data_IF_856561301091
#
_entry.id   IF_856561301091
#
_cell.length_a   1.000
_cell.length_b   1.000
_cell.length_c   1.000
_cell.angle_alpha   90.00
_cell.angle_beta   90.00
_cell.angle_gamma   90.00
#
_symmetry.space_group_name_H-M   'P 1'
#
loop_
_entity.id
_entity.type
_entity.pdbx_description
1 polymer ?
#
# COMPACT_ATOMS: atom_id res chain seq x y z
N UNK A 1 -2.43 26.73 -6.24
CA UNK A 1 -1.34 25.99 -6.82
C UNK A 1 -1.26 24.85 -7.18
N UNK A 2 -1.04 24.11 -8.14
CA UNK A 2 -0.58 22.93 -9.14
C UNK A 2 0.69 22.67 -8.96
N UNK A 3 0.99 20.97 -8.33
CA UNK A 3 2.05 20.56 -8.73
C UNK A 3 2.16 19.14 -9.26
N UNK A 4 2.78 19.11 -10.26
CA UNK A 4 2.82 17.66 -11.12
C UNK A 4 3.58 17.04 -10.60
N UNK A 5 3.24 15.28 -10.83
CA UNK A 5 4.42 14.47 -10.32
C UNK A 5 4.31 13.62 -11.45
N UNK A 6 4.89 12.75 -11.03
CA UNK A 6 5.20 11.61 -12.49
C UNK A 6 3.85 10.57 -12.48
N UNK A 7 3.86 9.77 -13.32
CA UNK A 7 2.62 9.21 -13.85
C UNK A 7 3.56 7.84 -13.83
N UNK A 8 2.26 6.39 -13.05
CA UNK A 8 2.88 5.29 -13.21
C UNK A 8 4.24 4.67 -13.80
N UNK A 9 3.71 4.74 -15.13
CA UNK A 9 4.61 4.19 -15.92
C UNK A 9 6.03 5.22 -15.45
N UNK A 10 6.27 6.00 -15.13
CA UNK A 10 7.44 7.20 -15.19
C UNK A 10 8.30 6.81 -14.04
N UNK A 11 7.86 6.08 -12.89
CA UNK A 11 8.30 5.91 -11.94
C UNK A 11 8.01 4.45 -11.07
N UNK A 12 9.28 4.27 -10.17
CA UNK A 12 8.81 3.20 -9.23
C UNK A 12 7.87 2.90 -8.34
N UNK A 13 7.24 1.94 -8.26
CA UNK A 13 6.10 1.96 -6.93
C UNK A 13 5.59 0.95 -6.33
N UNK A 14 4.67 0.59 -5.74
CA UNK A 14 3.96 -0.21 -5.49
C UNK A 14 1.89 -0.21 -5.14
N UNK A 15 1.10 -1.18 -5.47
CA UNK A 15 -0.24 -0.80 -5.16
C UNK A 15 -0.79 -2.21 -4.38
N UNK A 16 -1.84 -2.15 -3.72
CA UNK A 16 -2.91 -3.23 -3.26
C UNK A 16 -3.85 -3.03 -3.72
N UNK A 17 -4.27 -4.16 -4.68
CA UNK A 17 -5.69 -4.00 -5.32
C UNK A 17 -6.94 -4.78 -4.47
N UNK A 18 -7.47 -4.94 -5.34
CA UNK A 18 -8.93 -5.05 -4.40
C UNK A 18 -9.13 -6.78 -4.34
N UNK A 19 -8.05 -7.28 -4.07
CA UNK A 19 -7.80 -8.89 -3.58
C UNK A 19 -6.58 -8.82 -3.07
N UNK A 20 -6.42 -7.78 -2.12
CA UNK A 20 -5.58 -7.47 -1.30
C UNK A 20 -4.02 -8.11 -1.68
N UNK A 21 -3.83 -7.93 -3.15
CA UNK A 21 -2.48 -8.38 -3.44
C UNK A 21 -1.76 -6.71 -3.31
N UNK A 22 -0.04 -7.00 -2.64
CA UNK A 22 0.49 -6.49 -2.89
C UNK A 22 1.71 -6.59 -3.80
N UNK A 23 1.82 -5.99 -5.23
CA UNK A 23 2.64 -5.75 -6.30
C UNK A 23 3.21 -4.51 -6.61
N UNK A 24 4.88 -4.88 -7.17
CA UNK A 24 5.43 -3.72 -7.11
C UNK A 24 5.65 -3.38 -8.60
N UNK A 25 5.85 -2.36 -9.18
CA UNK A 25 5.82 -2.05 -10.57
C UNK A 25 6.88 -0.96 -10.67
N UNK A 26 7.94 -1.61 -11.59
CA UNK A 26 9.16 -0.38 -12.29
C UNK A 26 8.92 0.98 -12.86
N UNK A 27 9.48 1.60 -13.15
CA UNK A 27 9.67 2.85 -14.66
C UNK A 27 10.23 2.23 -15.60
N UNK A 28 8.73 2.33 -16.30
CA UNK A 28 8.89 1.78 -17.83
C UNK A 28 9.25 2.68 -19.16
N UNK A 29 9.13 4.01 -18.88
CA UNK A 29 9.01 4.93 -19.61
C UNK A 29 9.49 6.19 -19.14
N UNK A 30 10.68 7.20 -19.76
CA UNK A 30 11.44 8.18 -19.05
C UNK A 30 9.97 9.33 -18.39
N UNK A 31 10.49 9.84 -17.79
CA UNK A 31 9.26 10.93 -16.93
C UNK A 31 9.49 12.65 -17.78
N UNK A 32 8.73 13.28 -17.44
CA UNK A 32 8.87 14.61 -18.71
C UNK A 32 10.17 15.24 -17.39
N UNK A 33 10.83 16.41 -18.51
CA UNK A 33 11.48 16.88 -18.03
C UNK A 33 11.57 18.20 -16.79
N UNK A 34 12.01 17.76 -15.85
CA UNK A 34 11.39 18.76 -14.57
C UNK A 34 10.54 18.49 -13.62
N UNK A 35 9.79 17.44 -13.91
CA UNK A 35 8.50 16.59 -13.10
C UNK A 35 9.59 15.91 -12.08
N UNK A 36 9.03 15.35 -10.58
CA UNK A 36 9.54 15.00 -9.86
C UNK A 36 8.41 13.62 -9.68
N UNK A 37 9.10 12.91 -8.75
CA UNK A 37 7.93 11.72 -8.54
C UNK A 37 7.21 12.00 -7.08
N UNK A 38 6.43 11.91 -6.85
CA UNK A 38 5.35 12.29 -5.67
C UNK A 38 6.06 12.20 -4.34
N UNK A 39 6.82 11.14 -4.14
CA UNK A 39 7.92 11.04 -2.73
C UNK A 39 8.80 12.06 -2.75
N UNK A 40 8.98 12.83 -3.87
CA UNK A 40 10.55 13.59 -3.93
C UNK A 40 9.05 15.14 -3.87
N UNK A 41 8.49 15.12 -3.77
CA UNK A 41 7.69 16.22 -3.68
C UNK A 41 6.90 16.36 -2.48
N UNK A 42 6.75 15.42 -1.92
CA UNK A 42 6.10 15.46 -0.75
C UNK A 42 7.70 15.86 0.40
N UNK A 43 8.54 14.93 0.33
CA UNK A 43 9.75 15.49 0.66
C UNK A 43 9.93 16.39 0.64
N UNK A 44 10.28 17.28 -0.18
CA UNK A 44 10.59 18.76 -0.40
C UNK A 44 9.52 19.55 0.15
N UNK A 45 8.34 19.06 0.69
CA UNK A 45 7.13 19.80 0.96
C UNK A 45 7.27 19.72 2.45
N UNK A 46 7.21 18.46 2.96
CA UNK A 46 7.32 17.58 4.23
C UNK A 46 8.09 18.40 5.57
N UNK A 47 9.61 18.36 4.80
CA UNK A 47 10.97 18.38 5.55
C UNK A 47 10.74 19.99 5.98
N UNK A 48 10.87 21.15 5.33
CA UNK A 48 10.88 22.25 5.77
C UNK A 48 9.62 22.56 6.10
N UNK A 49 8.72 22.11 6.56
CA UNK A 49 7.40 22.13 7.41
C UNK A 49 7.81 21.69 8.48
N UNK A 50 8.36 20.73 8.85
CA UNK A 50 9.35 20.08 10.08
C UNK A 50 10.69 20.93 10.52
N UNK A 51 11.04 21.29 9.97
CA UNK A 51 12.86 22.28 10.24
C UNK A 51 14.01 21.23 9.75
N UNK A 52 13.60 20.53 9.03
CA UNK A 52 14.18 19.62 8.28
C UNK A 52 14.78 20.11 7.35
N UNK A 53 16.18 19.36 6.43
CA UNK A 53 16.44 19.40 5.01
C UNK A 53 15.75 18.80 4.29
N UNK A 54 15.35 18.96 3.29
CA UNK A 54 14.62 17.69 1.82
C UNK A 54 15.95 16.76 1.82
N UNK A 55 15.49 15.81 1.98
CA UNK A 55 16.77 14.83 1.10
C UNK A 55 16.79 14.83 0.01
N UNK A 56 17.51 15.11 -1.01
CA UNK A 56 18.28 15.12 -2.02
C UNK A 56 16.85 13.92 -3.02
N UNK A 57 17.31 13.39 -3.12
CA UNK A 57 16.03 12.40 -3.78
C UNK A 57 15.75 10.73 -2.51
N UNK A 58 14.67 10.74 -2.00
CA UNK A 58 14.13 9.52 -0.99
C UNK A 58 14.13 8.47 -1.88
N UNK A 59 15.05 7.61 -2.27
CA UNK A 59 14.53 6.14 -2.99
C UNK A 59 13.61 5.43 -2.55
N UNK A 60 12.86 4.74 -3.11
CA UNK A 60 11.65 4.48 -2.70
C UNK A 60 11.76 2.73 -2.00
N UNK A 61 13.39 2.02 -1.35
CA UNK A 61 13.22 1.66 -0.51
C UNK A 61 13.48 2.46 0.75
N UNK A 62 13.84 3.36 0.76
CA UNK A 62 14.10 4.29 1.94
C UNK A 62 12.61 4.28 2.41
N UNK A 63 11.99 4.72 1.57
CA UNK A 63 10.47 5.18 2.23
C UNK A 63 9.51 3.79 2.58
N UNK A 64 9.85 2.81 1.86
CA UNK A 64 9.41 1.46 2.29
C UNK A 64 10.00 0.75 3.56
N UNK A 65 11.31 1.26 4.30
CA UNK A 65 11.67 0.99 5.81
C UNK A 65 10.85 1.79 6.32
N UNK A 66 10.73 2.84 6.11
CA UNK A 66 10.26 3.71 7.23
C UNK A 66 8.80 3.41 7.39
N UNK A 67 7.78 3.10 6.12
CA UNK A 67 6.92 3.32 5.82
C UNK A 67 6.36 1.68 6.85
N UNK A 68 7.13 0.47 6.87
CA UNK A 68 6.77 -0.83 7.55
C UNK A 68 7.30 -0.55 8.80
N UNK A 69 7.44 0.29 9.51
CA UNK A 69 7.78 0.34 10.72
C UNK A 69 6.70 1.11 11.76
N UNK A 70 6.25 1.94 10.58
CA UNK A 70 4.71 2.67 10.87
C UNK A 70 3.79 1.75 10.87
N UNK A 71 3.61 1.54 9.76
CA UNK A 71 2.05 0.78 9.57
C UNK A 71 2.14 -1.03 10.21
N UNK A 72 1.71 -1.42 11.15
CA UNK A 72 1.42 -2.44 11.94
C UNK A 72 0.40 -3.55 10.93
N UNK A 73 -0.45 -3.24 9.16
CA UNK A 73 -0.85 -3.88 8.53
C UNK A 73 -0.07 -4.23 7.34
N UNK A 74 2.13 -3.96 7.42
CA UNK A 74 2.21 -4.49 6.36
C UNK A 74 2.92 -5.56 6.87
N UNK A 75 3.56 -6.27 6.75
CA UNK A 75 5.01 -7.25 7.69
C UNK A 75 6.45 -6.73 6.87
N UNK A 76 6.93 -6.34 8.68
CA UNK A 76 8.14 -5.75 8.44
C UNK A 76 9.13 -6.32 7.64
N UNK A 77 9.63 -7.57 7.51
CA UNK A 77 10.10 -8.36 6.46
C UNK A 77 10.08 -7.57 4.70
N UNK A 78 9.33 -6.99 4.61
CA UNK A 78 8.92 -6.97 3.19
C UNK A 78 10.00 -5.69 3.00
N UNK A 79 10.12 -5.61 1.97
CA UNK A 79 11.07 -4.50 1.05
C UNK A 79 10.30 -4.29 -0.22
N UNK A 80 10.40 -3.29 -0.66
CA UNK A 80 9.93 -3.10 -2.30
C UNK A 80 10.99 -4.04 -3.34
N UNK A 81 11.99 -4.01 -2.90
CA UNK A 81 13.34 -4.90 -4.13
C UNK A 81 12.98 -6.48 -3.89
N UNK A 82 12.61 -6.77 -2.59
CA UNK A 82 12.00 -8.48 -2.54
C UNK A 82 10.57 -8.74 -2.82
N UNK A 83 9.64 -7.68 -3.19
CA UNK A 83 8.50 -8.09 -3.83
C UNK A 83 8.58 -9.20 -4.91
N UNK A 84 7.96 -10.29 -4.99
CA UNK A 84 7.86 -11.09 -6.16
C UNK A 84 6.99 -10.11 -7.43
N UNK A 85 6.82 -10.56 -8.25
CA UNK A 85 6.63 -10.54 -9.62
C UNK A 85 5.20 -10.73 -9.49
N UNK A 86 4.54 -11.74 -9.37
CA UNK A 86 3.48 -11.54 -8.72
C UNK A 86 2.90 -11.49 -7.50
N UNK A 87 3.40 -10.43 -6.86
CA UNK A 87 2.93 -9.75 -5.20
C UNK A 87 2.39 -10.94 -4.23
N UNK A 88 2.39 -9.86 -3.00
CA UNK A 88 2.10 -11.17 -2.30
C UNK A 88 0.76 -10.55 -1.52
N UNK A 89 -0.22 -11.71 -1.40
CA UNK A 89 -1.54 -12.00 -0.61
C UNK A 89 -1.14 -11.36 0.67
N UNK A 90 -1.74 -9.83 1.27
CA UNK A 90 -1.89 -9.23 2.63
C UNK A 90 -3.26 -9.81 3.23
N UNK A 91 -3.10 -9.78 4.21
CA UNK A 91 -4.67 -9.84 5.37
C UNK A 91 -5.35 -8.98 5.25
N UNK A 92 -6.77 -8.88 4.17
CA UNK A 92 -7.81 -7.79 4.25
C UNK A 92 -7.98 -7.20 5.57
N UNK A 93 -7.82 -8.38 6.82
CA UNK A 93 -8.88 -7.73 7.80
C UNK A 93 -8.31 -6.73 8.60
N UNK A 94 -6.62 -6.69 8.27
CA UNK A 94 -5.98 -5.75 8.86
C UNK A 94 -6.16 -4.10 7.96
N UNK A 95 -7.03 -4.05 7.01
CA UNK A 95 -7.23 -3.04 6.43
C UNK A 95 -8.86 -2.79 6.69
N UNK A 96 -9.56 -3.48 7.04
CA UNK A 96 -10.91 -2.76 7.05
C UNK A 96 -11.98 -1.33 7.64
N UNK A 97 -10.45 -0.74 8.43
CA UNK A 97 -11.14 0.26 8.90
C UNK A 97 -10.62 1.36 7.86
N UNK A 98 -9.54 1.13 6.81
CA UNK A 98 -9.49 2.46 6.20
C UNK A 98 -10.96 2.48 5.36
N UNK A 99 -11.15 3.86 5.17
CA UNK A 99 -12.39 4.31 4.13
C UNK A 99 -11.38 4.37 2.35
N UNK A 100 -11.95 3.40 2.06
CA UNK A 100 -11.65 2.63 0.46
C UNK A 100 -12.33 3.87 -0.23
N UNK A 101 -11.67 4.51 -1.05
CA UNK A 101 -12.41 5.15 -1.89
C UNK A 101 -13.14 4.65 -3.14
N UNK A 102 -12.98 3.27 -3.19
CA UNK A 102 -13.93 2.36 -4.44
C UNK A 102 -15.23 2.37 -4.18
N UNK A 103 -16.03 2.06 -4.97
CA UNK A 103 -17.32 1.61 -4.96
C UNK A 103 -17.48 0.77 -5.44
N UNK A 104 -18.41 0.18 -5.51
CA UNK A 104 -18.88 -0.81 -6.17
C UNK A 104 -19.02 -0.89 -7.59
N UNK A 105 -18.61 -2.01 -8.08
CA UNK A 105 -18.46 -2.37 -9.23
C UNK A 105 -18.65 -3.90 -9.31
N UNK A 106 -18.50 -4.59 -10.58
CA UNK A 106 -18.77 -6.54 -11.11
C UNK A 106 -18.16 -7.22 -10.01
N UNK A 107 -16.66 -6.67 -9.77
CA UNK A 107 -15.92 -7.93 -8.68
C UNK A 107 -15.48 -7.77 -7.50
N UNK A 108 -16.20 -5.92 -6.83
CA UNK A 108 -16.01 -6.16 -5.80
C UNK A 108 -17.59 -5.22 -4.86
N UNK A 109 -17.71 -5.95 -4.24
CA UNK A 109 -18.97 -4.97 -3.07
C UNK A 109 -18.43 -4.81 -1.42
N UNK A 110 -17.66 -3.20 -1.67
CA UNK A 110 -17.44 -2.93 -0.34
C UNK A 110 -18.39 -3.13 1.02
N UNK A 111 -19.23 -3.45 0.99
CA UNK A 111 -20.19 -3.98 2.46
C UNK A 111 -20.05 -5.44 2.28
N UNK A 112 -20.89 -6.03 1.25
CA UNK A 112 -19.67 -7.41 1.33
C UNK A 112 -18.97 -7.60 1.62
N UNK A 113 -17.98 -7.06 1.18
CA UNK A 113 -16.41 -7.30 1.72
C UNK A 113 -16.77 -7.72 3.44
N UNK A 114 -16.56 -6.15 3.88
CA UNK A 114 -16.86 -5.86 4.67
C UNK A 114 -17.44 -6.54 5.74
N UNK A 115 -18.71 -7.15 5.56
CA UNK A 115 -19.45 -7.91 6.14
C UNK A 115 -18.68 -9.45 6.37
N UNK A 116 -18.29 -10.03 5.12
CA UNK A 116 -17.66 -11.61 4.86
C UNK A 116 -16.34 -11.71 5.75
N UNK A 117 -15.83 -10.60 5.68
CA UNK A 117 -14.54 -10.45 6.72
C UNK A 117 -14.50 -10.14 7.90
N UNK A 118 -15.42 -9.91 8.70
CA UNK A 118 -15.81 -9.81 9.97
C UNK A 118 -16.25 -10.80 10.70
N UNK A 119 -17.55 -11.36 9.85
CA UNK A 119 -18.13 -12.71 10.28
C UNK A 119 -17.08 -13.54 10.33
N UNK A 120 -16.13 -13.98 9.58
CA UNK A 120 -15.55 -15.08 9.57
C UNK A 120 -14.48 -14.42 10.86
N UNK A 121 -14.58 -13.43 11.63
CA UNK A 121 -13.63 -13.26 12.78
C UNK A 121 -14.29 -13.81 14.11
N UNK A 122 -15.57 -13.77 13.54
CA UNK A 122 -16.66 -13.89 15.17
C UNK A 122 -17.31 -15.43 15.30
N UNK A 123 -16.77 -16.51 14.34
CA UNK A 123 -17.14 -18.13 14.29
C UNK A 123 -16.25 -18.39 15.49
N UNK A 124 -16.53 -18.90 16.96
CA UNK A 124 -16.03 -19.51 17.51
C UNK A 124 -15.26 -20.95 17.12
N UNK A 125 -14.27 -21.01 17.97
CA UNK A 125 -13.87 -22.92 17.41
C UNK A 125 -14.88 -23.21 18.82
N UNK A 126 -16.10 -24.33 17.92
CA UNK A 126 -16.87 -24.95 18.54
C UNK A 126 -17.18 -25.98 17.64
N UNK A 127 -16.27 -26.48 17.35
CA UNK A 127 -16.50 -28.35 16.80
C UNK A 127 -15.75 -29.23 17.56
N UNK A 128 -15.28 -29.62 18.66
CA UNK A 128 -14.26 -30.51 19.17
C UNK A 128 -14.97 -31.21 20.10
N UNK A 129 -15.89 -31.33 20.19
CA UNK A 129 -16.33 -32.73 21.26
C UNK A 129 -16.93 -34.03 20.54
N UNK A 130 -16.50 -35.30 21.07
CA UNK A 130 -17.31 -36.23 20.60
C UNK A 130 -16.90 -36.91 19.63
N UNK A 131 -16.06 -37.54 19.58
CA UNK A 131 -16.14 -39.49 19.81
C UNK A 131 -15.33 -40.13 20.54
N UNK A 132 -15.92 -41.72 21.17
CA UNK A 132 -15.63 -42.33 22.71
C UNK A 132 -14.27 -43.02 22.52
#
# INVERSE_FOLDING_TARGET
>A
LVIPSLMVFEKDGSFINQSFRLQRFKTAVPGPRGVKSDITILEKIAAPLAQEKAAPALAIDELWLRMVKTLASLPESLSWRSLPDEGVVLDAKAFLDLSFVETKNLKYDPVAFKEAHTASAQAPAAAAQEEA
#
